data_IF_405926854062
#
_entry.id   IF_405926854062
#
_cell.length_a   1.000
_cell.length_b   1.000
_cell.length_c   1.000
_cell.angle_alpha   90.00
_cell.angle_beta   90.00
_cell.angle_gamma   90.00
#
_symmetry.space_group_name_H-M   'P 1'
#
loop_
_entity.id
_entity.type
_entity.pdbx_description
1 polymer ?
#
# COMPACT_ATOMS: atom_id res chain seq x y z
N UNK A 1 1.40 23.39 -8.15
CA UNK A 1 2.46 23.49 -7.76
C UNK A 1 3.46 24.67 -8.30
N UNK A 2 3.81 24.22 -9.37
CA UNK A 2 4.69 25.26 -10.57
C UNK A 2 4.53 26.44 -10.63
N UNK A 3 3.16 26.80 -10.42
CA UNK A 3 2.02 28.52 -10.71
C UNK A 3 1.88 28.80 -8.83
N UNK A 4 2.63 28.04 -8.08
CA UNK A 4 2.65 28.89 -6.34
C UNK A 4 0.99 28.61 -5.67
N UNK A 5 0.34 27.35 -6.36
CA UNK A 5 -1.19 26.63 -5.50
C UNK A 5 -0.93 25.69 -5.00
N UNK A 6 -0.86 25.57 -3.53
CA UNK A 6 -1.23 24.56 -2.87
C UNK A 6 -2.20 23.70 -3.44
N UNK A 7 -1.53 22.22 -3.19
CA UNK A 7 -2.19 20.77 -3.34
C UNK A 7 -2.84 20.23 -2.20
N UNK A 8 -3.91 20.04 -2.24
CA UNK A 8 -5.15 19.23 -1.24
C UNK A 8 -3.96 18.21 -1.02
N UNK A 9 -4.44 17.74 0.38
CA UNK A 9 -4.14 16.30 0.95
C UNK A 9 -4.95 15.54 0.44
N UNK A 10 -5.71 15.83 -0.25
CA UNK A 10 -6.45 14.33 -0.91
C UNK A 10 -6.39 14.06 -2.29
N UNK A 11 -5.05 14.86 -3.14
CA UNK A 11 -4.49 15.00 -4.36
C UNK A 11 -3.20 14.55 -3.73
N UNK A 12 -2.78 14.40 -2.66
CA UNK A 12 -1.24 13.68 -1.97
C UNK A 12 -1.68 12.82 -1.79
N UNK A 13 -2.26 12.39 -0.99
CA UNK A 13 -3.04 11.15 -1.04
C UNK A 13 -3.24 9.91 -2.04
N UNK A 14 -4.10 10.75 -2.63
CA UNK A 14 -4.41 10.17 -4.00
C UNK A 14 -2.94 9.60 -5.00
N UNK A 15 -1.97 10.34 -5.29
CA UNK A 15 -1.35 10.06 -5.94
C UNK A 15 -0.22 9.15 -5.22
N UNK A 16 -0.04 9.02 -3.84
CA UNK A 16 0.89 8.42 -2.56
C UNK A 16 -0.02 7.01 -3.08
N UNK A 17 -1.40 7.13 -2.78
CA UNK A 17 -1.78 5.83 -2.70
C UNK A 17 -1.80 4.81 -4.43
N UNK A 18 -1.98 5.54 -5.00
CA UNK A 18 -1.88 4.62 -7.08
C UNK A 18 -0.28 4.36 -6.93
N UNK A 19 0.32 5.05 -6.23
CA UNK A 19 1.55 4.53 -6.50
C UNK A 19 2.18 3.27 -5.38
N UNK A 20 1.52 3.67 -4.57
CA UNK A 20 1.96 2.50 -3.54
C UNK A 20 0.93 1.28 -4.24
N UNK A 21 0.03 1.59 -4.82
CA UNK A 21 -1.05 0.36 -5.22
C UNK A 21 -0.41 -0.75 -6.36
N UNK A 22 0.85 0.10 -7.29
CA UNK A 22 1.63 -0.44 -8.29
C UNK A 22 2.97 -1.17 -7.25
N UNK A 23 3.36 -1.10 -6.17
CA UNK A 23 4.35 -1.86 -5.55
C UNK A 23 4.60 -3.63 -5.90
N UNK A 24 5.33 -4.19 -6.02
CA UNK A 24 5.24 -5.56 -6.53
C UNK A 24 4.17 -6.23 -5.17
N UNK A 25 3.39 -7.03 -6.03
CA UNK A 25 2.72 -8.31 -5.08
C UNK A 25 1.46 -7.23 -4.21
N UNK A 26 1.33 -6.33 -4.59
CA UNK A 26 0.68 -5.48 -3.75
C UNK A 26 -1.09 -5.36 -4.25
N UNK A 27 -1.49 -5.48 -5.73
CA UNK A 27 -2.52 -5.72 -6.21
C UNK A 27 -2.45 -6.31 -7.53
N UNK A 28 -3.07 -7.07 -7.87
CA UNK A 28 -3.44 -7.89 -8.86
C UNK A 28 -4.63 -7.66 -9.18
N UNK A 29 -5.55 -6.30 -9.43
CA UNK A 29 -7.43 -6.59 -9.75
C UNK A 29 -7.19 -5.57 -10.47
N UNK A 30 -7.46 -6.00 -11.93
CA UNK A 30 -7.59 -4.82 -12.98
C UNK A 30 -8.73 -3.79 -12.78
N UNK A 31 -9.84 -4.41 -12.22
CA UNK A 31 -10.86 -3.68 -12.12
C UNK A 31 -10.68 -2.33 -11.18
N UNK A 32 -9.99 -3.11 -10.02
CA UNK A 32 -9.47 -1.67 -8.79
C UNK A 32 -8.09 -0.77 -9.34
N UNK A 33 -7.62 -1.55 -10.23
CA UNK A 33 -6.34 -0.72 -11.14
C UNK A 33 -6.83 0.56 -11.97
N UNK A 34 -8.06 -0.24 -12.83
CA UNK A 34 -8.89 1.48 -13.56
C UNK A 34 -9.63 1.87 -13.11
N UNK A 35 -10.31 1.72 -12.16
CA UNK A 35 -11.28 2.58 -11.04
C UNK A 35 -10.09 3.49 -10.62
N UNK A 36 -9.15 3.28 -9.87
CA UNK A 36 -7.76 4.34 -9.43
C UNK A 36 -7.31 5.19 -10.70
N UNK A 37 -7.25 4.74 -12.23
CA UNK A 37 -7.35 5.49 -13.14
C UNK A 37 -8.20 6.40 -13.92
N UNK A 38 -9.52 6.26 -13.02
CA UNK A 38 -10.51 7.02 -13.69
C UNK A 38 -10.44 8.16 -12.65
N UNK A 39 -10.67 7.76 -11.23
CA UNK A 39 -10.57 8.94 -10.38
C UNK A 39 -9.34 9.80 -10.67
N UNK A 40 -8.38 9.36 -11.01
CA UNK A 40 -7.26 10.09 -11.00
C UNK A 40 -7.14 10.92 -12.41
N UNK A 41 -8.03 10.81 -13.51
CA UNK A 41 -8.55 11.27 -14.56
C UNK A 41 -9.57 12.36 -14.31
N UNK A 42 -10.15 12.01 -13.19
CA UNK A 42 -11.72 12.83 -12.62
C UNK A 42 -10.50 13.79 -11.91
N UNK A 43 -9.69 13.53 -10.78
CA UNK A 43 -9.15 14.64 -10.09
C UNK A 43 -8.22 15.73 -11.10
N UNK A 44 -7.85 15.34 -12.34
CA UNK A 44 -7.04 15.75 -12.98
C UNK A 44 -7.62 17.06 -13.87
N UNK A 45 -9.05 16.42 -14.00
CA UNK A 45 -9.99 17.10 -14.98
C UNK A 45 -9.90 18.77 -13.90
N UNK A 46 -10.58 18.60 -12.76
CA UNK A 46 -10.68 19.25 -11.41
C UNK A 46 -9.27 20.15 -11.74
N UNK A 47 -8.35 19.66 -11.30
CA UNK A 47 -6.90 20.52 -11.34
C UNK A 47 -6.45 21.21 -12.52
N UNK A 48 -6.98 21.00 -13.65
CA UNK A 48 -6.67 21.87 -14.95
C UNK A 48 -7.66 22.74 -15.20
N UNK A 49 -8.85 23.18 -14.90
CA UNK A 49 -10.05 23.87 -14.39
C UNK A 49 -9.24 25.42 -13.73
N UNK A 50 -8.57 24.73 -12.92
CA UNK A 50 -7.65 25.62 -11.90
C UNK A 50 -6.43 26.42 -12.35
N UNK A 51 -5.59 26.06 -13.67
CA UNK A 51 -4.41 25.95 -14.06
C UNK A 51 -4.51 27.22 -14.83
N UNK A 52 -3.97 28.43 -15.15
CA UNK A 52 -4.03 29.50 -15.77
C UNK A 52 -2.71 29.88 -16.69
N UNK A 53 -1.72 29.70 -16.27
CA UNK A 53 -0.39 30.11 -16.78
C UNK A 53 0.25 29.17 -17.56
N UNK A 54 0.00 27.70 -17.99
CA UNK A 54 0.21 26.89 -18.84
C UNK A 54 0.20 27.04 -20.00
N UNK A 55 0.64 27.56 -20.62
CA UNK A 55 0.63 27.08 -22.46
C UNK A 55 0.87 25.89 -22.75
N UNK A 56 1.73 24.73 -22.52
CA UNK A 56 1.94 23.83 -23.06
C UNK A 56 1.64 22.69 -21.95
N UNK A 57 0.50 21.47 -22.79
CA UNK A 57 0.89 20.61 -21.28
C UNK A 57 1.15 19.73 -21.82
N UNK A 58 2.16 18.73 -21.26
CA UNK A 58 2.76 17.76 -21.42
C UNK A 58 2.23 16.61 -21.91
N UNK A 59 1.91 15.62 -22.57
CA UNK A 59 1.07 14.40 -23.26
C UNK A 59 0.62 13.61 -22.36
N UNK A 60 1.23 13.27 -21.26
CA UNK A 60 0.20 12.75 -19.78
C UNK A 60 -0.61 13.62 -19.08
N UNK A 61 -0.36 14.64 -19.45
CA UNK A 61 -1.92 15.99 -18.71
C UNK A 61 -2.46 15.75 -19.51
N UNK A 62 -2.63 15.50 -21.34
CA UNK A 62 -3.50 15.81 -22.12
C UNK A 62 -4.44 14.41 -21.97
N UNK A 63 -4.05 13.47 -21.48
CA UNK A 63 -4.32 11.77 -21.91
C UNK A 63 -6.22 12.16 -21.30
N UNK A 64 -6.76 11.60 -21.53
CA UNK A 64 -8.29 11.50 -21.04
C UNK A 64 -8.85 10.41 -20.80
N UNK A 65 -8.05 8.97 -21.20
CA UNK A 65 -8.53 7.45 -20.70
C UNK A 65 -9.98 7.50 -21.82
N UNK A 66 -10.06 8.27 -23.10
CA UNK A 66 -10.63 7.63 -24.19
C UNK A 66 -9.95 6.52 -25.46
N UNK A 67 -8.78 6.10 -25.02
CA UNK A 67 -8.13 5.05 -26.05
C UNK A 67 -8.35 3.58 -25.52
N UNK A 68 -7.60 2.69 -26.18
CA UNK A 68 -8.15 1.71 -25.74
C UNK A 68 -6.37 1.38 -24.62
N UNK A 69 -7.00 0.92 -23.69
CA UNK A 69 -5.85 1.40 -22.06
C UNK A 69 -4.68 0.18 -22.60
N UNK A 70 -4.82 -0.81 -23.05
CA UNK A 70 -3.59 -2.19 -23.36
C UNK A 70 -3.05 -1.47 -24.55
N UNK A 71 -3.65 -0.85 -25.17
CA UNK A 71 -2.52 -0.17 -26.42
C UNK A 71 -1.92 0.95 -25.98
N UNK A 72 -2.26 2.17 -25.28
CA UNK A 72 -1.33 2.93 -24.53
C UNK A 72 -0.65 2.81 -23.69
N UNK A 73 -0.52 1.33 -22.93
CA UNK A 73 -0.42 1.37 -22.16
C UNK A 73 1.46 0.50 -23.05
N UNK A 74 1.72 0.09 -23.78
CA UNK A 74 2.54 -0.26 -25.04
C UNK A 74 3.21 0.82 -25.02
N UNK A 75 2.27 2.05 -25.91
CA UNK A 75 3.01 3.42 -26.10
C UNK A 75 3.62 4.04 -24.66
N UNK A 76 3.71 3.73 -23.51
CA UNK A 76 4.28 4.47 -22.37
C UNK A 76 4.65 3.45 -21.46
N UNK A 77 4.84 2.66 -21.46
CA UNK A 77 5.47 0.70 -20.71
C UNK A 77 6.83 1.37 -20.28
N UNK A 78 7.79 0.66 -19.79
CA UNK A 78 9.48 0.79 -19.63
C UNK A 78 10.29 0.39 -20.81
N UNK A 79 9.82 -0.47 -21.85
CA UNK A 79 10.04 -0.20 -23.22
C UNK A 79 10.11 0.40 -24.31
N UNK A 80 9.03 1.84 -23.77
CA UNK A 80 8.95 2.77 -25.09
C UNK A 80 10.08 3.93 -24.69
N UNK A 81 10.88 3.98 -23.56
CA UNK A 81 12.28 4.51 -23.55
C UNK A 81 13.51 3.58 -24.25
N UNK A 82 13.92 4.07 -25.25
CA UNK A 82 15.01 2.86 -26.37
C UNK A 82 16.55 3.10 -25.73
N UNK A 83 16.99 3.82 -25.17
CA UNK A 83 18.14 4.54 -24.21
C UNK A 83 17.95 3.81 -23.15
N UNK A 84 19.06 2.53 -23.10
CA UNK A 84 19.25 1.82 -22.05
C UNK A 84 19.25 2.27 -20.85
N UNK A 85 20.52 3.16 -20.37
CA UNK A 85 21.10 3.79 -19.44
C UNK A 85 19.76 4.60 -18.24
N UNK A 86 19.04 5.49 -19.30
CA UNK A 86 18.11 6.16 -19.35
C UNK A 86 16.85 5.81 -18.70
N UNK A 87 16.90 4.62 -19.58
CA UNK A 87 15.42 4.03 -19.07
C UNK A 87 15.67 2.99 -17.51
N UNK A 88 16.75 2.54 -17.62
CA UNK A 88 17.11 2.18 -16.05
C UNK A 88 16.97 3.38 -15.19
N UNK A 89 17.68 4.21 -15.34
CA UNK A 89 17.77 5.56 -14.64
C UNK A 89 16.16 6.07 -13.88
N UNK A 90 15.19 6.46 -14.79
CA UNK A 90 13.64 6.28 -14.79
C UNK A 90 13.14 5.24 -14.36
N UNK A 91 13.40 4.14 -14.48
CA UNK A 91 12.74 2.95 -13.59
C UNK A 91 13.02 2.73 -12.43
N UNK A 92 14.94 3.15 -11.62
CA UNK A 92 14.99 3.10 -10.37
C UNK A 92 14.44 4.31 -9.62
N UNK A 93 14.31 5.20 -9.86
CA UNK A 93 13.53 6.51 -9.83
C UNK A 93 11.87 6.27 -9.69
N UNK A 94 10.99 5.20 -10.55
CA UNK A 94 10.07 5.11 -10.07
C UNK A 94 9.92 4.27 -8.92
N UNK A 95 10.69 3.47 -8.95
CA UNK A 95 10.60 2.19 -7.99
C UNK A 95 11.20 3.04 -6.63
N UNK A 96 11.76 3.42 -6.61
CA UNK A 96 11.93 4.53 -5.36
C UNK A 96 10.89 5.29 -4.91
N UNK A 97 10.56 5.88 -6.03
CA UNK A 97 8.96 6.76 -5.65
C UNK A 97 7.94 5.91 -5.04
N UNK A 98 7.23 4.79 -5.97
CA UNK A 98 6.97 3.73 -5.06
C UNK A 98 6.94 3.41 -3.74
N UNK A 99 8.21 3.07 -3.29
CA UNK A 99 8.82 3.03 -2.18
C UNK A 99 8.52 3.77 -1.04
N UNK A 100 9.00 4.96 -1.73
CA UNK A 100 8.16 6.46 -0.56
C UNK A 100 6.83 6.48 -0.31
N UNK A 101 6.09 6.42 -1.32
CA UNK A 101 4.98 6.24 -0.90
C UNK A 101 4.32 4.90 -0.74
N UNK A 102 4.75 4.38 0.19
CA UNK A 102 4.85 3.10 0.74
C UNK A 102 4.37 3.64 2.24
N UNK A 103 6.02 3.76 2.49
CA UNK A 103 5.50 5.05 3.57
C UNK A 103 5.20 5.98 4.33
N UNK A 104 4.33 7.06 2.96
CA UNK A 104 4.13 7.95 3.23
C UNK A 104 2.05 7.67 3.62
N UNK A 105 1.97 6.94 2.79
CA UNK A 105 0.75 6.10 2.81
C UNK A 105 0.52 5.65 4.46
N UNK A 106 1.17 4.84 4.79
CA UNK A 106 0.92 4.24 6.47
C UNK A 106 0.82 5.43 7.09
N UNK A 107 2.23 6.71 6.90
CA UNK A 107 2.48 7.90 7.66
C UNK A 107 0.78 8.45 8.01
N UNK A 108 -0.05 8.77 6.47
CA UNK A 108 -0.83 9.27 6.41
C UNK A 108 -2.26 8.61 7.02
N UNK A 109 -2.36 7.75 7.36
CA UNK A 109 -3.60 6.83 8.04
C UNK A 109 -3.02 7.23 9.03
N UNK A 110 -1.91 7.61 9.72
CA UNK A 110 -1.50 7.90 10.99
C UNK A 110 -1.95 9.27 11.37
N UNK A 111 -2.29 10.61 10.19
CA UNK A 111 -2.53 11.78 10.19
C UNK A 111 -1.15 12.61 10.39
N UNK A 112 0.26 11.73 9.70
CA UNK A 112 1.25 12.21 9.48
C UNK A 112 1.30 12.79 8.51
N UNK A 113 1.53 14.21 8.15
CA UNK A 113 1.54 14.16 6.59
C UNK A 113 2.74 15.18 5.77
N UNK A 114 3.68 15.10 5.03
CA UNK A 114 4.20 16.11 4.73
C UNK A 114 4.58 16.85 3.41
N UNK A 115 4.46 17.79 3.13
CA UNK A 115 4.44 18.40 1.92
C UNK A 115 5.60 18.49 1.18
N UNK A 116 6.68 18.54 1.29
CA UNK A 116 8.12 18.17 1.07
C UNK A 116 8.34 17.20 0.36
N UNK A 117 7.88 16.05 0.92
CA UNK A 117 8.26 14.77 0.79
C UNK A 117 7.31 14.36 -0.65
N UNK A 118 6.02 14.98 -0.53
CA UNK A 118 4.75 14.69 -1.23
C UNK A 118 5.05 15.53 -2.80
N UNK A 119 6.01 17.37 -2.67
CA UNK A 119 6.12 17.68 -3.71
C UNK A 119 7.70 17.16 -4.25
N UNK A 120 7.73 16.67 -3.71
CA UNK A 120 9.02 16.02 -3.99
C UNK A 120 8.85 14.68 -5.35
N UNK A 121 7.57 13.69 -3.98
CA UNK A 121 7.07 13.05 -5.06
C UNK A 121 7.05 13.47 -6.13
N UNK A 122 5.76 14.07 -6.75
CA UNK A 122 5.30 14.20 -7.52
C UNK A 122 6.02 15.26 -8.81
N UNK A 123 7.37 16.10 -8.25
CA UNK A 123 7.97 16.41 -9.26
C UNK A 123 8.77 15.45 -9.81
N UNK A 124 9.17 14.36 -9.15
CA UNK A 124 10.70 13.28 -9.41
C UNK A 124 9.65 12.31 -10.64
N UNK A 125 8.50 12.19 -10.06
CA UNK A 125 7.75 11.67 -11.13
C UNK A 125 7.26 11.91 -12.22
N UNK A 126 6.82 13.36 -11.96
CA UNK A 126 6.59 14.04 -14.19
C UNK A 126 7.80 14.18 -14.31
N UNK A 127 9.15 14.34 -13.52
CA UNK A 127 10.51 14.26 -14.18
C UNK A 127 10.67 13.21 -15.46
N UNK A 128 9.80 12.06 -14.77
CA UNK A 128 10.56 10.64 -15.72
C UNK A 128 9.97 10.78 -16.64
N UNK A 129 9.19 11.32 -17.42
CA UNK A 129 8.67 11.97 -18.15
C UNK A 129 9.06 13.04 -19.42
N UNK A 130 10.11 13.54 -18.72
CA UNK A 130 10.79 14.58 -19.40
C UNK A 130 12.44 13.82 -20.43
N UNK A 131 11.91 14.19 -21.39
CA UNK A 131 13.41 13.64 -22.42
C UNK A 131 14.12 14.54 -23.05
N UNK A 132 13.64 15.70 -22.13
CA UNK A 132 15.21 16.74 -22.01
C UNK A 132 16.30 16.29 -21.13
N UNK A 133 16.09 15.50 -20.12
CA UNK A 133 16.83 15.14 -19.14
C UNK A 133 17.98 14.28 -19.37
N UNK A 134 19.85 15.22 -19.29
CA UNK A 134 20.14 14.12 -19.25
C UNK A 134 20.52 12.74 -18.47
N UNK A 135 21.64 11.86 -18.58
CA UNK A 135 22.12 10.34 -17.87
C UNK A 135 22.27 11.28 -16.35
N UNK A 136 23.13 12.55 -16.37
CA UNK A 136 23.76 13.34 -15.17
C UNK A 136 22.78 14.33 -14.37
N UNK A 137 21.65 14.30 -15.10
CA UNK A 137 20.19 14.98 -14.55
C UNK A 137 19.65 13.79 -13.79
N UNK A 138 19.46 12.86 -14.41
CA UNK A 138 18.68 11.31 -13.51
C UNK A 138 19.44 10.87 -12.59
N UNK A 139 20.68 10.31 -12.46
CA UNK A 139 21.50 10.33 -11.22
C UNK A 139 21.46 11.43 -10.36
N UNK A 140 21.10 12.42 -10.47
CA UNK A 140 21.15 13.43 -9.11
C UNK A 140 19.49 13.39 -8.63
N UNK A 141 18.46 13.42 -9.88
CA UNK A 141 17.21 12.48 -9.44
C UNK A 141 17.18 11.12 -8.62
N UNK A 142 18.01 10.33 -9.11
CA UNK A 142 18.00 9.02 -8.40
C UNK A 142 18.35 9.27 -7.07
N UNK A 143 19.59 9.96 -6.84
CA UNK A 143 20.24 10.13 -5.30
C UNK A 143 19.31 11.24 -4.66
N UNK A 144 18.79 12.09 -5.34
CA UNK A 144 17.71 13.10 -4.49
C UNK A 144 16.17 12.04 -3.66
N UNK A 145 15.90 11.24 -4.64
CA UNK A 145 15.28 9.80 -4.45
C UNK A 145 15.21 9.25 -3.58
N UNK A 146 16.77 8.75 -2.89
CA UNK A 146 17.38 8.65 -2.14
C UNK A 146 17.24 9.23 -0.50
N UNK A 147 17.41 10.54 -0.43
CA UNK A 147 17.48 11.60 0.39
C UNK A 147 16.13 11.65 0.84
N UNK A 148 15.23 11.52 -0.09
CA UNK A 148 13.72 11.99 0.39
C UNK A 148 12.74 10.33 0.65
N UNK A 149 13.66 9.30 0.41
CA UNK A 149 13.32 7.79 1.19
C UNK A 149 13.72 8.19 2.45
N UNK A 150 14.75 8.81 2.88
CA UNK A 150 14.76 8.70 4.15
C UNK A 150 14.25 9.36 5.14
N UNK A 151 13.31 10.66 4.91
CA UNK A 151 12.81 11.63 5.29
C UNK A 151 11.53 11.01 5.44
N UNK A 152 10.67 9.66 4.32
CA UNK A 152 9.62 9.49 4.07
C UNK A 152 9.55 8.13 5.51
N UNK A 153 10.69 7.64 5.48
CA UNK A 153 11.25 6.47 6.51
C UNK A 153 10.95 7.26 7.93
N UNK A 154 11.50 8.28 8.23
CA UNK A 154 11.48 9.10 9.69
C UNK A 154 10.15 9.40 10.07
N UNK A 155 9.58 9.65 8.44
CA UNK A 155 7.91 10.59 9.02
C UNK A 155 6.97 9.42 9.43
N UNK A 156 7.27 7.90 8.85
CA UNK A 156 6.81 6.79 9.33
C UNK A 156 7.22 6.10 10.67
N UNK A 157 8.14 6.10 11.17
CA UNK A 157 9.14 5.68 11.98
C UNK A 157 8.43 6.70 13.48
N UNK A 158 8.28 8.17 12.83
CA UNK A 158 7.46 9.12 13.88
C UNK A 158 5.86 8.47 14.09
N UNK A 159 5.19 8.32 12.99
CA UNK A 159 3.86 8.03 13.34
C UNK A 159 3.68 7.06 13.86
N UNK A 160 4.46 6.09 13.36
CA UNK A 160 3.99 4.41 14.13
C UNK A 160 4.15 4.89 15.93
N UNK A 161 5.76 5.59 15.80
CA UNK A 161 5.96 5.51 17.13
C UNK A 161 5.12 6.61 18.65
N UNK A 162 4.81 7.14 17.41
CA UNK A 162 3.70 8.56 18.55
C UNK A 162 2.62 7.41 18.67
N UNK A 163 2.28 6.67 17.79
CA UNK A 163 0.85 6.60 18.13
C UNK A 163 0.66 4.98 18.86
N UNK A 164 1.41 4.41 18.67
CA UNK A 164 1.56 3.26 19.50
C UNK A 164 3.07 2.64 20.50
N UNK A 165 3.53 3.55 20.53
CA UNK A 165 4.89 3.61 21.38
C UNK A 165 6.07 3.16 20.90
N UNK A 166 7.09 3.10 21.59
CA UNK A 166 8.39 2.70 21.03
C UNK A 166 8.71 1.26 21.32
N UNK A 167 9.04 0.48 19.70
CA UNK A 167 9.33 -1.14 19.94
C UNK A 167 10.20 -1.94 21.23
N UNK A 168 9.57 -2.45 21.77
CA UNK A 168 10.29 -3.34 22.76
C UNK A 168 11.09 -4.47 22.50
N UNK A 169 11.74 -5.02 23.47
CA UNK A 169 12.09 -6.42 23.06
C UNK A 169 10.84 -7.24 23.54
N UNK A 170 10.37 -8.28 22.66
CA UNK A 170 9.32 -9.02 22.97
C UNK A 170 9.32 -10.56 22.59
N UNK A 171 8.77 -11.21 24.01
CA UNK A 171 8.87 -12.83 23.49
C UNK A 171 7.56 -12.84 22.46
N UNK A 172 7.09 -13.51 21.05
CA UNK A 172 6.34 -13.31 20.37
C UNK A 172 5.78 -14.85 20.52
N UNK A 173 4.33 -15.26 20.61
CA UNK A 173 3.73 -16.87 20.96
C UNK A 173 4.02 -17.19 19.36
N UNK A 174 4.40 -18.52 19.29
CA UNK A 174 3.99 -18.97 17.86
C UNK A 174 3.46 -20.48 17.74
N UNK A 175 2.21 -20.40 18.79
CA UNK A 175 1.43 -21.65 18.85
C UNK A 175 0.16 -20.88 18.84
N UNK A 176 -0.96 -21.70 18.62
CA UNK A 176 -2.30 -21.57 18.10
C UNK A 176 -3.16 -22.20 19.29
N UNK A 177 -4.15 -21.00 19.73
CA UNK A 177 -4.96 -20.92 20.76
C UNK A 177 -6.23 -22.02 20.47
N UNK A 178 -7.37 -22.54 20.96
CA UNK A 178 -8.36 -23.29 20.93
C UNK A 178 -9.39 -22.18 20.15
N UNK A 179 -9.44 -20.72 20.28
CA UNK A 179 -10.57 -20.59 19.65
C UNK A 179 -10.70 -19.72 18.45
N UNK A 180 -11.62 -19.41 17.73
CA UNK A 180 -11.30 -18.96 16.26
C UNK A 180 -10.46 -18.04 15.94
N UNK A 181 -9.73 -18.24 14.95
CA UNK A 181 -8.75 -17.10 14.48
C UNK A 181 -8.78 -15.97 13.61
N UNK A 182 -8.35 -15.19 12.99
CA UNK A 182 -8.04 -14.20 12.06
C UNK A 182 -6.37 -14.04 11.85
N UNK A 183 -6.26 -14.60 10.72
CA UNK A 183 -4.80 -13.77 10.50
C UNK A 183 -4.67 -12.80 9.68
N UNK A 184 -3.83 -12.06 10.05
CA UNK A 184 -3.37 -10.94 9.13
C UNK A 184 -2.00 -10.91 8.67
N UNK A 185 -1.76 -10.27 7.47
CA UNK A 185 -0.78 -10.29 6.78
C UNK A 185 -0.70 -8.82 6.36
N UNK A 186 0.69 -8.74 5.76
CA UNK A 186 1.12 -7.25 5.05
C UNK A 186 1.85 -5.81 6.21
N UNK A 187 0.99 -5.09 6.04
CA UNK A 187 2.21 -3.98 6.73
C UNK A 187 1.58 -2.57 7.28
N UNK A 188 0.25 -2.90 7.37
CA UNK A 188 -0.42 -1.83 8.15
C UNK A 188 -1.01 -1.53 9.21
N UNK A 189 -0.37 -1.19 10.50
CA UNK A 189 -0.82 -1.34 11.92
C UNK A 189 -2.29 -0.92 11.95
N UNK A 190 -2.27 0.54 11.29
CA UNK A 190 -4.26 1.01 11.59
C UNK A 190 -4.64 -0.49 10.89
N UNK A 191 -5.05 -0.85 9.96
CA UNK A 191 -5.79 -1.72 9.58
C UNK A 191 -5.59 -3.30 11.02
N UNK A 192 -4.56 -3.44 11.63
CA UNK A 192 -4.45 -4.42 12.43
C UNK A 192 -4.78 -3.80 13.59
N UNK A 193 -4.76 -2.63 14.09
CA UNK A 193 -5.27 -1.92 15.09
C UNK A 193 -6.61 -1.61 15.27
N UNK A 194 -7.24 -1.76 14.12
CA UNK A 194 -8.92 -1.29 13.84
C UNK A 194 -9.38 -2.87 14.16
N UNK A 195 -9.06 -3.49 13.70
CA UNK A 195 -9.60 -4.91 13.90
C UNK A 195 -9.29 -5.93 14.77
N UNK A 196 -8.16 -5.65 15.76
CA UNK A 196 -8.11 -5.60 17.38
C UNK A 196 -9.47 -5.22 17.89
N UNK A 197 -9.54 -3.82 17.91
CA UNK A 197 -10.55 -2.92 18.70
C UNK A 197 -12.08 -4.29 18.33
N UNK A 198 -12.23 -4.10 16.99
CA UNK A 198 -13.95 -4.46 16.98
C UNK A 198 -13.69 -6.26 17.33
N UNK A 199 -12.34 -7.28 17.17
CA UNK A 199 -13.02 -8.07 17.91
C UNK A 199 -12.55 -8.67 19.20
N UNK A 200 -12.15 -7.69 19.84
CA UNK A 200 -12.05 -7.67 21.51
C UNK A 200 -13.17 -8.01 22.23
N UNK A 201 -13.11 -8.84 22.68
CA UNK A 201 -14.78 -9.51 23.88
C UNK A 201 -15.54 -10.54 23.31
N UNK A 202 -14.81 -11.02 21.51
CA UNK A 202 -16.36 -11.29 20.93
C UNK A 202 -15.52 -13.19 21.21
N UNK A 203 -14.46 -13.54 21.36
CA UNK A 203 -14.07 -14.87 21.62
C UNK A 203 -12.69 -15.16 20.25
N UNK A 204 -12.71 -14.28 19.37
CA UNK A 204 -12.11 -14.25 18.09
C UNK A 204 -10.79 -13.92 18.89
N UNK A 205 -10.00 -14.36 18.63
CA UNK A 205 -8.13 -14.30 18.49
C UNK A 205 -7.58 -13.90 16.67
N UNK A 206 -6.61 -13.17 17.02
CA UNK A 206 -5.92 -12.62 16.10
C UNK A 206 -4.43 -13.21 16.06
N UNK A 207 -4.01 -13.22 14.96
CA UNK A 207 -2.74 -13.57 14.32
C UNK A 207 -1.92 -12.98 13.66
N UNK A 208 -0.96 -12.53 13.72
CA UNK A 208 -0.21 -12.42 12.46
C UNK A 208 0.99 -13.02 11.53
N UNK A 209 0.63 -12.37 10.46
CA UNK A 209 1.87 -13.90 9.43
C UNK A 209 3.09 -12.55 9.07
N UNK A 210 4.10 -13.18 8.70
CA UNK A 210 5.17 -12.32 7.80
C UNK A 210 5.38 -11.21 8.54
N UNK A 211 5.25 -9.92 7.67
CA UNK A 211 6.24 -8.43 7.52
C UNK A 211 5.05 -8.26 8.85
N UNK A 212 4.05 -8.80 8.69
CA UNK A 212 3.01 -8.01 10.43
C UNK A 212 3.52 -8.69 12.11
N UNK A 213 4.48 -9.29 11.63
CA UNK A 213 5.18 -9.89 12.93
C UNK A 213 5.90 -8.55 14.17
N UNK A 214 6.38 -7.51 13.52
CA UNK A 214 6.99 -6.30 13.93
C UNK A 214 5.78 -5.78 14.72
N UNK A 215 4.65 -6.10 14.75
CA UNK A 215 2.74 -5.27 15.44
C UNK A 215 3.08 -5.75 16.86
N UNK A 216 3.95 -6.67 17.25
CA UNK A 216 3.99 -7.12 18.47
C UNK A 216 4.85 -6.43 19.37
N UNK A 217 6.11 -6.23 18.71
CA UNK A 217 7.09 -4.98 19.32
C UNK A 217 6.64 -3.53 20.17
N UNK A 218 5.31 -3.14 19.43
CA UNK A 218 4.54 -1.95 19.92
C UNK A 218 3.67 -2.25 20.90
N UNK A 219 4.48 -1.56 22.47
CA UNK A 219 3.43 -1.37 23.15
C UNK A 219 2.27 -1.31 23.52
N UNK A 220 1.23 -0.40 22.47
CA UNK A 220 -0.05 -0.13 22.21
C UNK A 220 -0.72 -1.14 22.22
N UNK A 221 -0.46 -2.43 21.59
CA UNK A 221 -0.79 -3.51 20.97
C UNK A 221 -1.34 -4.68 22.02
N UNK A 222 -0.06 -4.03 23.48
CA UNK A 222 -0.17 -5.52 24.17
C UNK A 222 -1.39 -5.51 24.93
N UNK A 223 -1.80 -4.75 24.91
CA UNK A 223 -3.71 -4.33 25.98
C UNK A 223 -4.28 -5.22 25.13
N UNK A 224 -4.46 -5.80 23.82
CA UNK A 224 -5.10 -6.66 23.95
C UNK A 224 -5.40 -8.21 24.02
N UNK A 225 -6.08 -8.37 24.43
CA UNK A 225 -5.77 -10.00 24.71
C UNK A 225 -6.23 -11.24 23.85
N UNK A 226 -6.56 -10.84 22.80
CA UNK A 226 -6.91 -11.18 21.52
C UNK A 226 -5.60 -11.19 20.60
N UNK A 227 -4.78 -10.48 20.89
CA UNK A 227 -3.66 -10.14 20.18
C UNK A 227 -2.88 -11.34 20.49
N UNK A 228 -2.79 -12.62 19.88
CA UNK A 228 -2.34 -13.77 20.57
C UNK A 228 -0.67 -14.04 19.91
N UNK A 229 -0.46 -14.25 18.90
CA UNK A 229 1.06 -14.57 18.23
C UNK A 229 1.18 -14.32 16.61
N UNK A 230 2.06 -14.79 16.24
CA UNK A 230 2.85 -15.31 14.89
C UNK A 230 2.21 -16.19 14.26
N UNK A 231 1.88 -16.91 13.75
CA UNK A 231 1.11 -17.70 12.51
C UNK A 231 2.43 -17.95 11.52
N UNK A 232 2.54 -18.58 11.22
CA UNK A 232 3.83 -18.71 10.09
C UNK A 232 4.76 -18.46 9.91
N UNK A 233 5.68 -18.33 8.41
CA UNK A 233 6.97 -17.50 8.63
C UNK A 233 7.11 -16.69 7.77
N UNK A 234 7.66 -16.59 6.57
CA UNK A 234 7.94 -15.33 5.93
C UNK A 234 6.96 -15.48 4.45
N UNK A 235 6.59 -14.48 3.64
CA UNK A 235 5.47 -14.19 3.13
C UNK A 235 5.78 -15.27 1.96
N UNK A 236 6.75 -16.25 1.05
CA UNK A 236 6.42 -16.95 0.02
C UNK A 236 6.05 -18.32 0.86
N UNK A 237 6.01 -18.36 1.91
CA UNK A 237 5.18 -19.80 2.80
C UNK A 237 3.61 -19.99 3.05
N UNK A 238 3.08 -18.33 2.10
CA UNK A 238 1.58 -18.57 2.21
C UNK A 238 0.74 -19.80 1.45
N UNK A 239 1.69 -20.11 0.98
CA UNK A 239 0.56 -21.11 0.19
C UNK A 239 -0.04 -22.07 0.70
N UNK A 240 1.19 -22.28 1.62
CA UNK A 240 1.27 -24.06 2.53
C UNK A 240 0.33 -23.45 3.59
N UNK A 241 1.15 -22.19 4.52
CA UNK A 241 0.43 -21.82 5.64
C UNK A 241 -1.28 -20.74 5.86
N UNK A 242 -1.44 -20.26 4.55
CA UNK A 242 -2.57 -20.03 4.61
C UNK A 242 -3.42 -21.30 4.05
N UNK A 243 -3.58 -22.32 3.37
CA UNK A 243 -4.26 -23.01 3.86
C UNK A 243 -4.45 -24.14 4.94
N UNK A 244 -2.98 -24.41 5.67
CA UNK A 244 -3.46 -24.82 7.08
C UNK A 244 -4.01 -23.89 7.91
N UNK A 245 -4.23 -22.28 7.86
CA UNK A 245 -5.04 -21.52 8.65
C UNK A 245 -6.34 -21.61 9.20
N UNK A 246 -7.13 -22.32 8.61
CA UNK A 246 -8.83 -22.87 8.11
C UNK A 246 -9.25 -21.16 8.52
N UNK A 247 -9.18 -20.51 9.14
CA UNK A 247 -10.13 -18.91 9.53
C UNK A 247 -9.75 -18.14 8.14
N UNK A 248 -10.42 -16.99 7.95
CA UNK A 248 -10.43 -15.71 7.60
C UNK A 248 -9.17 -14.91 7.63
N UNK A 249 -8.29 -14.55 6.41
CA UNK A 249 -7.16 -14.42 6.20
C UNK A 249 -7.63 -12.76 5.44
N UNK A 250 -6.90 -11.72 6.73
CA UNK A 250 -6.99 -10.25 5.95
C UNK A 250 -5.29 -9.81 5.61
N UNK A 251 -5.38 -9.60 4.42
CA UNK A 251 -3.84 -9.05 3.55
C UNK A 251 -4.16 -7.07 3.44
N UNK A 252 -3.38 -7.03 4.09
CA UNK A 252 -3.62 -5.21 4.37
C UNK A 252 -2.66 -4.61 3.73
N UNK A 253 -1.50 -5.32 2.86
CA UNK A 253 -0.88 -4.70 1.72
C UNK A 253 -0.32 -5.40 0.60
N UNK A 254 0.75 -5.22 0.79
CA UNK A 254 1.64 -5.83 -0.39
C UNK A 254 2.43 -6.88 -0.01
N UNK A 255 2.85 -8.63 -0.71
CA UNK A 255 3.18 -9.27 -0.30
C UNK A 255 2.29 -10.66 -0.75
N UNK A 256 1.24 -10.23 -1.31
CA UNK A 256 0.55 -11.42 -1.88
C UNK A 256 0.60 -12.10 -2.60
N UNK A 257 0.93 -13.54 -2.53
CA UNK A 257 1.26 -14.53 -3.52
C UNK A 257 0.02 -14.74 -3.99
N UNK A 258 -0.25 -15.67 -5.55
CA UNK A 258 -1.36 -16.00 -5.90
C UNK A 258 -2.41 -16.65 -5.01
N UNK A 259 -3.51 -16.68 -4.62
CA UNK A 259 -3.98 -17.64 -3.65
C UNK A 259 -4.03 -18.96 -4.36
N UNK A 260 -4.36 -20.34 -3.90
CA UNK A 260 -5.05 -21.20 -3.69
C UNK A 260 -6.50 -21.66 -3.82
N UNK A 261 -7.06 -21.93 -4.90
CA UNK A 261 -8.25 -22.00 -4.54
C UNK A 261 -9.30 -22.32 -3.38
N UNK A 262 -8.24 -23.44 -2.53
CA UNK A 262 -8.62 -24.25 -1.42
C UNK A 262 -9.19 -23.08 0.00
N UNK A 263 -8.06 -21.37 0.18
CA UNK A 263 -8.56 -20.82 0.49
C UNK A 263 -8.85 -19.35 -0.02
N UNK A 264 -8.64 -19.05 -1.05
CA UNK A 264 -8.81 -18.03 -1.69
C UNK A 264 -10.59 -17.02 -1.63
N UNK A 265 -11.58 -17.95 -0.85
CA UNK A 265 -12.92 -17.39 -0.24
C UNK A 265 -12.89 -16.90 0.87
N UNK A 266 -11.70 -17.39 1.62
CA UNK A 266 -11.31 -16.45 2.72
C UNK A 266 -10.44 -15.50 3.26
N UNK A 267 -10.19 -15.34 1.31
CA UNK A 267 -8.62 -14.25 1.80
C UNK A 267 -9.43 -12.72 1.36
N UNK A 268 -9.50 -11.77 2.14
CA UNK A 268 -9.57 -10.57 2.17
C UNK A 268 -8.77 -9.84 1.66
N UNK A 269 -8.92 -8.66 1.61
CA UNK A 269 -8.02 -7.57 1.23
C UNK A 269 -8.51 -6.08 1.90
N UNK A 270 -7.20 -4.92 2.07
CA UNK A 270 -7.67 -3.58 2.29
C UNK A 270 -6.24 -2.92 1.67
N UNK A 271 -7.24 -1.39 1.66
CA UNK A 271 -6.38 -0.43 1.34
C UNK A 271 -5.46 -0.37 -0.17
N UNK A 272 -4.38 -0.46 -0.30
CA UNK A 272 -3.82 -0.92 -1.31
C UNK A 272 -3.73 -2.08 -2.16
N UNK A 273 -4.03 -3.36 -1.47
CA UNK A 273 -4.37 -4.79 -1.65
C UNK A 273 -4.77 -4.92 -2.11
N UNK A 274 -4.89 -5.79 -3.66
CA UNK A 274 -6.03 -6.26 -3.97
C UNK A 274 -5.72 -7.73 -4.64
N UNK A 275 -6.63 -8.62 -5.35
CA UNK A 275 -6.67 -9.84 -6.40
C UNK A 275 -7.99 -10.10 -6.74
N UNK A 276 -7.89 -10.63 -7.67
CA UNK A 276 -9.03 -11.13 -8.28
C UNK A 276 -9.91 -12.26 -7.89
N UNK A 277 -11.53 -11.83 -7.42
CA UNK A 277 -12.76 -13.24 -6.83
C UNK A 277 -12.21 -12.78 -5.68
N UNK A 278 -11.26 -12.28 -4.46
CA UNK A 278 -11.37 -11.82 -3.25
C UNK A 278 -11.93 -10.19 -2.60
N UNK A 279 -12.50 -10.52 -1.61
CA UNK A 279 -13.39 -9.96 -1.13
C UNK A 279 -12.28 -8.52 -0.74
N UNK A 280 -13.06 -7.34 -1.23
CA UNK A 280 -12.14 -6.53 -1.11
C UNK A 280 -13.06 -4.99 0.13
N UNK A 281 -12.51 -4.99 1.32
CA UNK A 281 -12.73 -4.39 2.53
C UNK A 281 -12.56 -2.79 2.07
N UNK A 282 -13.33 -2.02 2.14
CA UNK A 282 -12.95 -0.36 1.52
C UNK A 282 -13.37 -0.02 2.64
N UNK A 283 -13.49 1.51 3.36
CA UNK A 283 -13.76 2.12 4.13
C UNK A 283 -13.17 2.52 5.43
N UNK A 284 -13.45 3.56 6.09
CA UNK A 284 -12.33 4.08 7.12
C UNK A 284 -12.78 3.41 8.71
N UNK A 285 -13.94 2.48 8.03
CA UNK A 285 -14.80 1.31 9.46
C UNK A 285 -14.24 -0.46 8.44
N UNK A 286 -13.29 -0.83 8.81
CA UNK A 286 -13.46 -2.02 8.65
C UNK A 286 -15.04 -3.00 8.75
N UNK A 287 -15.73 -2.75 8.01
CA UNK A 287 -17.19 -3.55 8.24
C UNK A 287 -16.23 -5.02 8.44
N UNK A 288 -15.64 -5.59 9.43
CA UNK A 288 -15.66 -7.03 10.30
C UNK A 288 -16.66 -7.72 10.08
N UNK A 289 -17.79 -7.61 10.33
CA UNK A 289 -18.95 -8.52 10.21
C UNK A 289 -18.98 -9.27 9.29
N UNK A 290 -18.60 -8.91 7.88
CA UNK A 290 -18.06 -10.55 7.14
C UNK A 290 -16.68 -10.66 7.73
N UNK A 291 -16.20 -10.70 8.36
CA UNK A 291 -14.77 -11.51 8.57
C UNK A 291 -14.90 -12.25 9.86
N UNK A 292 -15.69 -11.61 10.71
CA UNK A 292 -16.22 -12.14 12.08
C UNK A 292 -17.16 -12.42 12.13
N UNK A 293 -18.36 -13.05 11.14
CA UNK A 293 -18.60 -14.31 10.74
C UNK A 293 -17.72 -15.76 10.85
N UNK A 294 -17.16 -16.51 11.99
CA UNK A 294 -16.89 -17.80 12.11
C UNK A 294 -17.53 -18.64 11.38
N UNK A 295 -17.09 -19.50 10.50
CA UNK A 295 -17.96 -20.23 9.88
C UNK A 295 -17.19 -21.33 10.76
N UNK A 296 -18.34 -21.68 11.94
CA UNK A 296 -18.49 -22.44 12.94
C UNK A 296 -18.21 -24.10 13.08
N UNK A 297 -17.45 -23.95 12.05
CA UNK A 297 -16.74 -25.47 11.72
C UNK A 297 -15.06 -25.50 11.43
N UNK A 298 -14.43 -24.25 12.09
CA UNK A 298 -12.82 -24.42 12.22
C UNK A 298 -13.14 -25.07 13.69
N UNK A 299 -13.51 -26.27 13.80
CA UNK A 299 -12.65 -27.15 14.79
C UNK A 299 -11.94 -27.89 14.04
N UNK A 300 -10.34 -27.66 14.26
CA UNK A 300 -9.01 -28.25 14.40
C UNK A 300 -9.24 -29.63 15.23
N UNK A 301 -9.17 -30.62 14.08
CA UNK A 301 -8.80 -31.67 13.90
C UNK A 301 -6.97 -32.10 14.50
#
# INVERSE_FOLDING_TARGET
RQEGKQVSAKINHLITLNLFTTITNANFDKESIESRIRATLTEKEVLLKQVTNLTVLPEAAKWNGAENWEEKARTVGVLSTENEDIRSLRELITYGLKGLSAYSKHANVLLEDNDEVDAFLQKALAATLNDNLSVEDLIALTMETGKYGVSGMAMLDKANTDSYGTPEITKVNIGVRKDPGILVSGHDLRDLEMLLEQTQGTGVDVYTHSEMLPAHYYPAFKKYPNFVGNYGNAWWKQKEEFESFHGPILMTTNCIVPPKDSYKDRLYTTGAAGYPGCKHISGEILSLIHISEPTRHAQIS
#
